data_IF_737139406208
#
_entry.id   IF_737139406208
#
_cell.length_a   1.000
_cell.length_b   1.000
_cell.length_c   1.000
_cell.angle_alpha   90.00
_cell.angle_beta   90.00
_cell.angle_gamma   90.00
#
_symmetry.space_group_name_H-M   'P 1'
#
loop_
_entity.id
_entity.type
_entity.pdbx_description
1 polymer ?
#
# COMPACT_ATOMS: atom_id res chain seq x y z
N UNK A 1 -20.59 -0.01 -15.31
CA UNK A 1 -19.55 0.50 -14.86
C UNK A 1 -18.48 0.37 -15.11
N UNK A 2 -17.86 1.15 -15.20
CA UNK A 2 -16.00 1.31 -15.95
C UNK A 2 -15.49 0.65 -14.78
N UNK A 3 -14.63 -1.12 -15.06
CA UNK A 3 -13.88 -1.13 -14.17
C UNK A 3 -13.00 -0.28 -13.70
N UNK A 4 -12.44 0.33 -12.85
CA UNK A 4 -11.77 1.47 -12.36
C UNK A 4 -10.43 0.98 -12.99
N UNK A 5 -9.66 1.70 -13.58
CA UNK A 5 -8.26 1.07 -14.01
C UNK A 5 -7.70 1.05 -12.94
N UNK A 6 -6.75 -0.59 -12.99
CA UNK A 6 -5.94 -1.08 -11.75
C UNK A 6 -4.56 0.08 -11.40
N UNK A 7 -4.77 0.14 -10.73
CA UNK A 7 -3.02 0.90 -10.28
C UNK A 7 -2.45 0.55 -10.26
N UNK A 8 -0.99 0.41 -11.26
CA UNK A 8 0.03 -0.13 -10.91
C UNK A 8 1.08 0.22 -9.93
N UNK A 9 1.12 -1.08 -9.29
CA UNK A 9 2.47 -1.60 -7.90
C UNK A 9 3.41 -2.18 -8.36
N UNK A 10 4.53 -2.11 -7.59
CA UNK A 10 5.26 -2.29 -7.44
C UNK A 10 5.53 -3.06 -5.90
N UNK A 11 6.12 -4.23 -6.03
CA UNK A 11 6.26 -5.16 -4.48
C UNK A 11 8.32 -4.90 -4.36
N UNK A 12 9.01 -4.41 -3.45
CA UNK A 12 10.03 -4.55 -3.19
C UNK A 12 10.76 -3.94 -2.58
N UNK A 13 11.45 -4.34 -1.67
CA UNK A 13 11.69 -6.07 -1.71
C UNK A 13 10.42 -6.89 -1.12
N UNK A 14 9.85 -7.84 -1.01
CA UNK A 14 8.58 -9.03 -0.96
C UNK A 14 9.73 -9.79 0.38
N UNK A 15 9.66 -9.09 1.63
CA UNK A 15 10.37 -9.66 3.11
C UNK A 15 9.02 -11.09 3.33
N UNK A 16 9.19 -10.96 4.77
CA UNK A 16 8.09 -12.09 5.26
C UNK A 16 6.56 -11.64 5.22
N UNK A 17 5.89 -10.51 5.54
CA UNK A 17 4.45 -10.55 5.17
C UNK A 17 4.32 -10.58 3.64
N UNK A 18 3.55 -11.47 2.85
CA UNK A 18 3.06 -11.89 2.03
C UNK A 18 2.30 -10.92 1.01
N UNK A 19 2.00 -10.28 -0.05
CA UNK A 19 1.19 -9.24 -0.55
C UNK A 19 0.92 -10.29 -1.72
N UNK A 20 -0.75 -10.61 -1.99
CA UNK A 20 -1.52 -10.88 -3.36
C UNK A 20 -1.53 -10.34 -4.24
N UNK A 21 -2.29 -8.97 -3.98
CA UNK A 21 -2.65 -8.21 -4.81
C UNK A 21 -2.85 -6.89 -4.42
N UNK A 22 -3.09 -5.44 -5.28
CA UNK A 22 -3.41 -4.44 -5.30
C UNK A 22 -5.09 -3.98 -6.30
N UNK A 23 -5.88 -3.73 -5.56
CA UNK A 23 -7.53 -3.61 -6.36
C UNK A 23 -7.56 -2.31 -5.70
N UNK A 24 -8.11 -1.43 -7.11
CA UNK A 24 -8.67 0.10 -6.88
C UNK A 24 -10.12 -0.15 -6.99
N UNK A 25 -10.44 0.50 -5.59
CA UNK A 25 -12.42 0.39 -5.80
C UNK A 25 -12.82 1.92 -6.43
N UNK A 26 -12.06 2.72 -6.55
CA UNK A 26 -12.59 4.15 -6.43
C UNK A 26 -11.33 4.71 -7.03
N UNK A 27 -11.50 5.61 -8.25
CA UNK A 27 -10.60 6.65 -8.69
C UNK A 27 -11.20 7.82 -9.35
N UNK A 28 -11.02 8.78 -8.63
CA UNK A 28 -12.10 10.43 -8.54
C UNK A 28 -10.71 11.46 -9.32
N UNK A 29 -10.56 12.65 -9.32
CA UNK A 29 -9.43 13.54 -9.78
C UNK A 29 -8.28 13.72 -8.82
N UNK A 30 -9.22 13.56 -7.56
CA UNK A 30 -7.79 13.85 -6.48
C UNK A 30 -7.99 12.68 -5.38
N UNK A 31 -8.88 11.72 -4.94
CA UNK A 31 -9.00 10.74 -4.31
C UNK A 31 -8.89 9.53 -5.14
N UNK A 32 -8.34 8.12 -4.31
CA UNK A 32 -8.27 7.01 -4.41
C UNK A 32 -8.46 6.23 -3.59
N UNK A 33 -9.41 5.27 -3.61
CA UNK A 33 -9.30 4.50 -2.64
C UNK A 33 -8.97 2.93 -3.45
N UNK A 34 -8.18 1.75 -2.47
CA UNK A 34 -7.44 1.12 -3.06
C UNK A 34 -7.53 -0.16 -1.50
N UNK A 35 -7.03 -1.59 -2.12
CA UNK A 35 -7.00 -1.64 -1.26
C UNK A 35 -5.85 -2.89 -1.78
N UNK A 36 -5.01 -3.38 -0.93
CA UNK A 36 -3.86 -4.30 -0.68
C UNK A 36 -4.08 -5.35 -0.04
N UNK A 37 -4.24 -6.27 -1.00
CA UNK A 37 -4.69 -7.89 -0.06
C UNK A 37 -3.49 -8.67 0.18
N UNK A 38 -4.09 -9.05 1.26
CA UNK A 38 -2.05 -10.30 1.91
C UNK A 38 -2.75 -11.51 2.14
N UNK A 39 -1.96 -12.19 1.36
CA UNK A 39 -1.95 -13.44 2.25
C UNK A 39 -1.56 -13.75 3.36
N UNK A 40 -0.29 -12.77 3.98
CA UNK A 40 -0.20 -12.96 5.43
C UNK A 40 -1.37 -12.25 6.17
N UNK A 41 -1.33 -12.72 7.44
CA UNK A 41 -2.35 -12.26 8.49
C UNK A 41 -2.02 -11.58 9.96
N UNK A 42 -2.79 -10.55 10.03
CA UNK A 42 -2.27 -9.92 11.28
C UNK A 42 -0.93 -8.99 11.10
N UNK A 43 -0.56 -8.49 9.75
CA UNK A 43 0.33 -7.42 9.87
C UNK A 43 0.23 -6.38 10.41
N UNK A 44 0.83 -5.52 10.18
CA UNK A 44 0.68 -3.61 10.03
C UNK A 44 1.84 -3.21 10.06
N UNK A 45 1.18 -2.12 9.67
CA UNK A 45 1.74 -0.91 8.94
C UNK A 45 2.70 -0.32 9.19
N UNK A 46 3.84 -0.80 8.82
CA UNK A 46 4.91 -0.12 9.69
C UNK A 46 5.27 1.72 9.48
N UNK A 47 5.13 1.80 8.29
CA UNK A 47 5.32 3.64 7.70
C UNK A 47 4.56 3.21 6.67
N UNK A 48 4.14 4.62 6.42
CA UNK A 48 3.66 5.18 4.63
C UNK A 48 4.90 6.20 4.16
N UNK A 49 5.41 5.54 2.83
CA UNK A 49 6.36 6.56 2.44
C UNK A 49 5.79 7.40 1.06
N UNK A 50 6.65 8.92 1.22
CA UNK A 50 6.19 9.74 0.11
C UNK A 50 7.31 10.44 -0.50
N UNK A 51 7.34 9.86 -1.68
CA UNK A 51 8.88 10.60 -2.94
C UNK A 51 7.95 10.50 -4.04
N UNK A 52 9.26 11.30 -4.48
CA UNK A 52 8.97 11.70 -5.94
C UNK A 52 8.41 11.12 -6.83
N UNK A 53 9.10 9.48 -6.75
CA UNK A 53 8.74 8.11 -6.97
C UNK A 53 7.06 7.49 -6.84
N UNK A 54 6.15 8.66 -5.74
CA UNK A 54 5.33 8.19 -5.60
C UNK A 54 4.63 7.59 -4.14
N UNK A 55 3.58 7.22 -3.49
CA UNK A 55 3.76 6.91 -2.45
C UNK A 55 3.97 5.23 -2.05
N UNK A 56 3.89 4.33 -1.05
CA UNK A 56 4.36 3.33 -1.00
C UNK A 56 3.66 3.01 0.68
N UNK A 57 3.95 1.84 1.04
CA UNK A 57 4.15 1.36 2.16
C UNK A 57 4.95 0.51 2.43
N UNK A 58 5.44 0.67 4.10
CA UNK A 58 6.12 -0.60 4.92
C UNK A 58 5.29 -1.68 5.82
N UNK A 59 5.35 -2.81 5.25
CA UNK A 59 4.36 -3.64 6.11
C UNK A 59 5.18 -4.73 6.74
N UNK A 60 4.83 -4.74 8.64
CA UNK A 60 5.62 -5.70 8.88
C UNK A 60 4.83 -6.70 9.47
N UNK A 61 5.62 -7.78 10.17
CA UNK A 61 4.98 -8.81 10.52
C UNK A 61 4.88 -8.46 12.21
N UNK A 62 4.48 -8.71 13.08
CA UNK A 62 3.62 -8.09 14.48
C UNK A 62 4.27 -9.80 15.02
N UNK A 63 3.91 -9.93 16.38
CA UNK A 63 4.41 -11.37 16.60
C UNK A 63 3.01 -11.55 16.62
N UNK A 64 2.06 -11.68 16.38
CA UNK A 64 0.32 -12.58 15.96
C UNK A 64 0.51 -12.22 14.75
N UNK A 65 1.18 -12.14 13.67
CA UNK A 65 0.82 -12.78 12.01
C UNK A 65 1.47 -13.67 11.81
N UNK A 66 0.70 -14.53 11.22
CA UNK A 66 0.04 -15.89 10.59
C UNK A 66 0.50 -15.58 8.62
N UNK A 67 1.06 -17.06 8.06
CA UNK A 67 0.86 -17.22 6.76
C UNK A 67 1.85 -16.35 6.03
N UNK A 68 2.84 -16.31 7.15
CA UNK A 68 4.36 -15.09 6.44
C UNK A 68 5.43 -16.02 5.03
N UNK A 69 5.87 -15.35 4.35
CA UNK A 69 6.45 -16.11 3.82
C UNK A 69 7.66 -16.96 4.62
N UNK A 70 7.75 -18.48 3.67
CA UNK A 70 8.56 -19.32 4.39
C UNK A 70 9.70 -18.85 4.03
N UNK A 71 11.22 -19.69 5.05
CA UNK A 71 12.28 -18.95 4.70
C UNK A 71 12.78 -17.56 4.74
N UNK A 72 11.95 -16.61 5.02
CA UNK A 72 12.18 -15.26 5.49
C UNK A 72 12.36 -14.42 6.80
N UNK A 73 13.23 -14.06 7.18
CA UNK A 73 13.11 -13.23 8.71
C UNK A 73 11.78 -12.18 9.03
N UNK A 74 11.36 -13.20 10.16
CA UNK A 74 10.19 -12.37 10.02
C UNK A 74 10.23 -10.98 10.34
N UNK A 75 11.84 -10.64 10.85
CA UNK A 75 11.76 -8.68 10.51
C UNK A 75 12.13 -8.33 9.80
N UNK A 76 12.48 -8.82 8.23
CA UNK A 76 12.39 -8.32 6.89
C UNK A 76 10.77 -8.35 6.60
N UNK A 77 10.54 -6.31 6.19
CA UNK A 77 9.31 -5.94 5.77
C UNK A 77 9.37 -6.28 4.65
N UNK A 78 8.09 -6.32 4.09
CA UNK A 78 7.37 -5.89 2.76
C UNK A 78 6.88 -4.36 2.52
N UNK A 79 7.65 -4.42 0.77
CA UNK A 79 7.47 -2.77 0.60
C UNK A 79 6.72 -2.83 -0.79
N UNK A 80 5.71 -1.97 -0.86
CA UNK A 80 4.75 -1.86 -1.70
C UNK A 80 4.81 -0.26 -2.24
N UNK A 81 5.11 0.16 -3.55
CA UNK A 81 5.20 1.37 -4.46
C UNK A 81 4.04 1.36 -5.55
N UNK A 82 3.87 2.78 -5.26
CA UNK A 82 3.10 3.33 -6.69
C UNK A 82 3.29 4.32 -7.55
N UNK A 83 4.08 3.85 -8.39
CA UNK A 83 5.22 4.30 -9.20
C UNK A 83 3.92 5.25 -10.07
N UNK A 84 3.22 4.95 -10.64
CA UNK A 84 2.11 5.93 -11.22
C UNK A 84 1.49 6.63 -10.74
N UNK A 85 1.81 7.02 -9.48
CA UNK A 85 0.99 7.98 -8.77
C UNK A 85 1.81 9.09 -8.26
N UNK A 86 2.47 9.41 -9.26
CA UNK A 86 3.83 10.71 -8.58
C UNK A 86 2.47 11.97 -8.42
N UNK A 87 3.12 12.77 -7.38
CA UNK A 87 2.71 14.22 -6.82
C UNK A 87 1.16 13.54 -5.50
N UNK A 88 1.14 11.90 -5.43
CA UNK A 88 -0.51 11.64 -4.21
C UNK A 88 0.73 10.74 -3.24
N UNK A 89 -0.15 10.96 -2.36
CA UNK A 89 0.40 11.21 -1.51
C UNK A 89 -0.84 9.86 -0.34
N UNK A 90 -0.16 9.31 0.65
CA UNK A 90 -1.40 8.09 1.66
C UNK A 90 -1.69 8.99 2.47
N UNK A 91 -3.14 9.27 2.37
CA UNK A 91 -3.79 10.06 3.15
C UNK A 91 -4.23 9.49 4.61
N UNK A 92 -4.76 8.35 4.54
CA UNK A 92 -5.12 7.16 5.59
C UNK A 92 -5.17 5.92 5.17
N UNK A 93 -4.50 4.89 6.41
CA UNK A 93 -4.61 3.62 6.01
C UNK A 93 -5.11 2.83 7.29
N UNK A 94 -6.24 1.85 6.98
CA UNK A 94 -6.43 1.17 7.99
C UNK A 94 -6.34 -0.41 7.89
N UNK A 95 -6.16 -1.38 8.97
CA UNK A 95 -5.85 -2.32 8.97
C UNK A 95 -6.67 -3.55 9.04
N UNK A 96 -7.05 -4.29 8.37
CA UNK A 96 -7.67 -5.52 8.33
C UNK A 96 -7.13 -6.92 8.57
N UNK A 97 -8.09 -8.05 8.52
CA UNK A 97 -7.17 -9.19 9.46
C UNK A 97 -6.19 -9.68 7.65
N UNK A 98 -6.34 -9.75 6.34
CA UNK A 98 -5.98 -9.78 5.65
C UNK A 98 -5.76 -8.40 4.67
N UNK A 99 -6.56 -7.10 4.87
CA UNK A 99 -6.20 -6.43 4.07
C UNK A 99 -5.56 -5.28 4.33
N UNK A 100 -4.78 -4.59 4.02
CA UNK A 100 -4.91 -3.10 4.27
C UNK A 100 -5.76 -1.52 3.08
N UNK A 101 -6.43 -0.95 3.83
CA UNK A 101 -7.59 0.24 3.13
C UNK A 101 -6.83 1.10 3.13
N UNK A 102 -6.45 1.50 1.92
CA UNK A 102 -5.96 2.94 1.17
C UNK A 102 -6.57 3.78 0.53
N UNK A 103 -6.25 5.13 1.69
CA UNK A 103 -7.16 6.74 0.98
C UNK A 103 -5.67 7.16 0.34
N UNK A 104 -5.58 7.47 -1.17
CA UNK A 104 -4.50 8.31 -1.52
C UNK A 104 -5.41 9.62 -2.42
N UNK A 105 -4.33 10.49 -1.45
CA UNK A 105 -5.45 12.19 -2.25
C UNK A 105 -4.00 12.93 -3.24
N UNK A 106 -4.40 13.48 -4.32
CA UNK A 106 -3.50 13.98 -4.92
C UNK A 106 -3.17 15.46 -4.29
N UNK A 107 -1.66 15.50 -4.29
CA UNK A 107 -1.24 16.85 -3.34
C UNK A 107 -1.80 17.76 -4.41
N UNK A 108 -2.35 18.89 -3.87
CA UNK A 108 -2.58 20.03 -4.45
C UNK A 108 -1.37 21.32 -4.13
N UNK A 109 -0.48 21.00 -5.15
CA UNK A 109 0.31 22.31 -4.94
C UNK A 109 0.10 23.60 -4.79
N UNK A 110 -0.04 23.88 -3.46
CA UNK A 110 -0.56 25.81 -3.26
C UNK A 110 -0.06 26.37 -3.92
N UNK A 111 -0.30 27.41 -5.15
CA UNK A 111 0.33 28.49 -5.76
C UNK A 111 0.36 29.35 -4.94
N UNK A 112 1.87 29.08 -4.99
CA UNK A 112 2.56 30.94 -4.26
C UNK A 112 1.93 31.71 -4.73
N UNK A 113 1.36 32.86 -4.06
CA UNK A 113 0.68 33.89 -4.31
C UNK A 113 1.95 34.83 -4.26
#
# INVERSE_FOLDING_TARGET
MNNPKQIEYHIHPQGAPVIESVQTYIRHRDIIAAVVSMQSKHCEIAATIFTDNGPGLWIAATKDSHCLKDNENRDIRTTIMFPTLKGWRIWSVDGGRYDFYLCLVREIKRRKE
#
